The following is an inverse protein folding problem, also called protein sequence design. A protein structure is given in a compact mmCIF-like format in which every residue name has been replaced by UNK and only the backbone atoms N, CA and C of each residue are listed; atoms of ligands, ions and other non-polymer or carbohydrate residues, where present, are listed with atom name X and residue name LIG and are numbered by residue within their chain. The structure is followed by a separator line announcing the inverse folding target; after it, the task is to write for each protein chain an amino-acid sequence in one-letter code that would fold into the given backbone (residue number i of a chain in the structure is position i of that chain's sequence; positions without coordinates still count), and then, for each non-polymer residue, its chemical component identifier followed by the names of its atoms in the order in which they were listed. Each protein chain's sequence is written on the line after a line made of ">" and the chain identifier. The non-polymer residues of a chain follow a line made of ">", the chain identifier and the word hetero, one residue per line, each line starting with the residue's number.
data_IF_665432301446
#
_entry.id   IF_665432301446
#
_cell.length_a   1.000
_cell.length_b   1.000
_cell.length_c   1.000
_cell.angle_alpha   90.00
_cell.angle_beta   90.00
_cell.angle_gamma   90.00
#
_symmetry.space_group_name_H-M   'P 1'
#
loop_
_entity.id
_entity.type
_entity.pdbx_description
1 polymer ?
#
# COMPACT_ATOMS: atom_id res chain seq x y z
N UNK A 1 33.90 2.32 -19.07
CA UNK A 1 33.53 2.09 -19.97
C UNK A 1 31.99 2.38 -20.22
N UNK A 2 31.62 2.79 -20.90
CA UNK A 2 29.81 3.23 -21.32
C UNK A 2 29.33 2.50 -21.90
N UNK A 3 28.38 1.67 -21.41
CA UNK A 3 28.23 0.72 -21.52
C UNK A 3 27.03 -0.20 -20.51
N UNK A 4 25.81 -1.34 -20.85
CA UNK A 4 25.29 -1.79 -20.32
C UNK A 4 26.01 -2.78 -19.17
N UNK A 5 25.49 -3.62 -18.12
CA UNK A 5 26.07 -4.51 -17.73
C UNK A 5 25.23 -5.14 -16.91
N UNK A 6 24.96 -6.56 -16.11
CA UNK A 6 23.91 -7.01 -15.53
C UNK A 6 25.02 -7.62 -14.09
N UNK A 7 23.82 -6.81 -12.82
CA UNK A 7 24.58 -7.65 -11.90
C UNK A 7 23.62 -8.40 -11.02
N UNK A 8 24.51 -9.79 -11.00
CA UNK A 8 23.48 -10.71 -10.12
C UNK A 8 24.16 -11.07 -8.76
N UNK A 9 23.18 -11.02 -8.01
CA UNK A 9 23.64 -11.36 -6.38
C UNK A 9 22.49 -12.10 -6.30
N UNK A 10 23.03 -13.69 -5.29
CA UNK A 10 22.12 -14.08 -4.18
C UNK A 10 22.92 -13.57 -2.65
N UNK A 11 21.80 -13.52 -2.17
CA UNK A 11 22.09 -13.46 -0.56
C UNK A 11 20.85 -13.77 0.12
N UNK A 12 20.94 -14.01 1.31
CA UNK A 12 19.59 -14.17 2.70
C UNK A 12 19.94 -13.53 3.60
N UNK A 13 18.69 -13.48 4.15
CA UNK A 13 18.35 -11.73 5.38
C UNK A 13 17.79 -12.95 6.27
N UNK A 14 17.19 -11.99 7.28
CA UNK A 14 16.36 -13.01 8.56
C UNK A 14 15.05 -11.87 8.43
N UNK A 15 13.97 -12.49 7.94
CA UNK A 15 12.46 -11.49 8.67
C UNK A 15 12.47 -11.11 10.04
N UNK A 16 12.84 -10.32 10.14
CA UNK A 16 12.87 -9.33 11.13
C UNK A 16 11.76 -9.17 11.98
N UNK A 17 11.64 -8.58 13.19
CA UNK A 17 10.90 -8.30 14.15
C UNK A 17 10.64 -6.33 14.43
N UNK A 18 11.67 -5.56 13.40
CA UNK A 18 11.40 -4.15 13.86
C UNK A 18 10.75 -3.50 12.86
N UNK A 19 9.82 -3.90 12.21
CA UNK A 19 8.82 -3.08 11.23
C UNK A 19 9.41 -2.03 10.50
N UNK A 20 10.54 -3.10 9.57
CA UNK A 20 11.29 -2.04 8.81
C UNK A 20 12.25 -3.47 8.13
N UNK A 21 12.05 -3.15 6.66
CA UNK A 21 12.40 -3.97 5.77
C UNK A 21 11.56 -4.95 5.46
N UNK A 22 12.11 -6.07 5.20
CA UNK A 22 11.27 -7.03 5.32
C UNK A 22 10.92 -7.69 6.82
N UNK A 23 10.11 -7.91 7.44
CA UNK A 23 9.73 -8.05 8.75
C UNK A 23 8.81 -9.05 8.55
N UNK A 24 8.62 -9.71 9.98
CA UNK A 24 6.89 -10.40 10.58
C UNK A 24 5.93 -9.59 10.92
N UNK A 25 5.16 -9.60 10.44
CA UNK A 25 3.57 -8.95 11.26
C UNK A 25 3.32 -10.24 12.53
N UNK A 26 3.01 -10.03 13.89
CA UNK A 26 2.22 -11.32 14.20
C UNK A 26 0.57 -10.82 14.20
N UNK A 27 -0.09 -11.86 14.62
CA UNK A 27 -1.20 -11.61 14.35
C UNK A 27 -1.92 -13.10 15.32
N UNK A 28 -2.90 -12.96 15.96
CA UNK A 28 -3.92 -13.70 16.44
C UNK A 28 -4.87 -14.46 15.45
N UNK A 29 -4.89 -15.54 15.60
CA UNK A 29 -6.04 -16.09 14.45
C UNK A 29 -7.19 -16.39 15.57
N UNK A 30 -8.60 -16.28 14.86
CA UNK A 30 -10.18 -16.85 15.44
C UNK A 30 -9.98 -17.10 16.34
N UNK A 31 -9.20 -18.26 16.80
CA UNK A 31 -8.84 -19.44 17.47
C UNK A 31 -7.51 -19.13 18.71
N UNK A 32 -7.05 -18.37 18.63
CA UNK A 32 -6.06 -17.82 19.91
C UNK A 32 -4.69 -18.29 19.42
N UNK A 33 -4.62 -18.81 18.45
CA UNK A 33 -3.14 -19.12 17.71
C UNK A 33 -2.56 -17.99 17.42
N UNK A 34 -1.39 -17.60 17.57
CA UNK A 34 0.04 -16.69 17.06
C UNK A 34 0.01 -17.16 15.85
N UNK A 35 -0.01 -16.31 15.02
CA UNK A 35 0.64 -16.78 13.54
C UNK A 35 1.74 -15.46 13.01
N UNK A 36 2.09 -15.46 12.34
CA UNK A 36 3.03 -14.59 11.44
C UNK A 36 2.78 -14.17 9.79
N UNK A 37 2.45 -12.62 9.35
CA UNK A 37 2.71 -12.44 8.38
C UNK A 37 4.25 -11.98 7.48
N UNK A 38 4.66 -11.92 6.50
CA UNK A 38 5.90 -11.50 5.91
C UNK A 38 5.69 -9.89 5.58
N UNK A 39 6.20 -8.80 5.76
CA UNK A 39 5.70 -7.63 4.95
C UNK A 39 6.67 -6.69 5.07
N UNK A 40 6.42 -6.03 4.08
CA UNK A 40 7.58 -5.36 3.46
C UNK A 40 7.49 -3.40 3.98
N UNK A 41 8.13 -2.95 4.71
CA UNK A 41 8.45 -1.63 5.33
C UNK A 41 9.48 -0.72 4.81
N UNK A 42 10.05 -0.15 3.68
CA UNK A 42 10.85 0.30 3.02
C UNK A 42 11.73 1.55 3.26
N UNK A 43 10.63 2.58 3.15
CA UNK A 43 10.42 4.09 3.23
C UNK A 43 11.39 4.35 4.77
N UNK A 44 12.38 5.22 5.11
CA UNK A 44 13.12 5.88 3.79
C UNK A 44 14.28 4.97 3.05
N UNK A 45 14.91 3.96 4.00
CA UNK A 45 16.17 3.62 3.43
C UNK A 45 15.91 2.22 3.77
N UNK A 46 14.95 1.57 3.83
CA UNK A 46 15.12 0.05 4.65
C UNK A 46 14.67 -1.24 3.22
N UNK A 47 14.63 -0.76 2.15
CA UNK A 47 14.84 -1.75 0.92
C UNK A 47 16.15 -2.15 0.76
N UNK A 48 17.40 -1.41 1.11
CA UNK A 48 18.77 -2.29 1.16
C UNK A 48 18.79 -3.18 2.18
N UNK A 49 17.85 -3.21 3.43
CA UNK A 49 17.71 -4.76 4.30
C UNK A 49 17.27 -6.04 3.49
N UNK A 50 16.15 -5.59 2.61
CA UNK A 50 15.52 -6.90 2.09
C UNK A 50 16.94 -7.52 0.94
N UNK A 51 16.66 -6.27 -0.11
CA UNK A 51 17.58 -6.85 -1.60
C UNK A 51 18.78 -5.81 -1.69
N UNK A 52 20.03 -5.69 -2.06
CA UNK A 52 21.05 -4.98 -2.54
C UNK A 52 20.37 -4.33 -4.06
N UNK A 53 20.75 -3.25 -3.57
CA UNK A 53 19.92 -1.46 -4.44
C UNK A 53 20.65 -0.43 -4.53
N UNK A 54 20.66 0.35 -5.24
CA UNK A 54 20.89 2.15 -5.32
C UNK A 54 19.78 2.45 -4.62
N UNK A 55 19.29 2.16 -3.15
CA UNK A 55 18.66 2.46 -2.65
C UNK A 55 18.14 4.17 -2.35
N UNK A 56 18.24 4.95 -2.80
CA UNK A 56 18.13 6.43 -3.10
C UNK A 56 16.52 6.65 -3.88
N UNK A 57 15.61 7.74 -3.63
CA UNK A 57 14.19 7.82 -4.68
C UNK A 57 14.44 8.36 -5.79
N UNK A 58 15.78 8.93 -6.09
CA UNK A 58 15.75 9.33 -7.45
C UNK A 58 16.40 8.27 -8.70
N UNK A 59 16.60 7.30 -8.49
CA UNK A 59 17.43 6.26 -8.49
C UNK A 59 15.85 5.12 -8.85
N UNK A 60 15.34 5.44 -10.26
CA UNK A 60 13.90 4.79 -10.28
C UNK A 60 14.56 3.99 -11.60
N UNK A 61 13.91 2.65 -11.19
CA UNK A 61 13.91 1.34 -12.03
C UNK A 61 12.58 0.51 -12.17
N UNK A 62 12.68 -0.04 -13.40
CA UNK A 62 11.69 -1.09 -13.33
C UNK A 62 11.71 -2.26 -12.30
N UNK A 63 10.84 -3.13 -11.69
CA UNK A 63 10.57 -4.19 -10.87
C UNK A 63 10.06 -5.60 -11.43
N UNK A 64 10.98 -6.64 -11.98
CA UNK A 64 10.39 -7.92 -12.11
C UNK A 64 9.97 -8.42 -10.88
N UNK A 65 9.54 -9.10 -10.19
CA UNK A 65 9.31 -9.56 -8.83
C UNK A 65 8.49 -10.78 -9.09
N UNK A 66 9.57 -12.27 -7.88
CA UNK A 66 8.71 -13.46 -8.07
C UNK A 66 8.84 -13.89 -6.79
N UNK A 67 8.30 -14.13 -6.19
CA UNK A 67 7.96 -15.04 -4.62
C UNK A 67 7.74 -16.41 -4.93
N UNK A 68 8.84 -17.13 -4.54
CA UNK A 68 8.40 -18.51 -3.63
C UNK A 68 7.69 -18.64 -2.19
N UNK A 69 6.56 -19.27 -1.83
CA UNK A 69 5.75 -19.08 -0.96
C UNK A 69 4.91 -20.32 -0.31
N UNK A 70 4.87 -20.64 0.90
CA UNK A 70 3.71 -21.36 1.12
C UNK A 70 2.39 -21.34 0.11
N UNK A 71 2.05 -22.54 -0.33
CA UNK A 71 0.62 -22.75 -1.14
C UNK A 71 -0.29 -22.25 -0.77
N UNK A 72 -0.55 -21.87 0.60
CA UNK A 72 -1.83 -21.89 1.23
C UNK A 72 -2.05 -20.26 1.52
N UNK A 73 -0.69 -20.24 1.09
CA UNK A 73 -0.69 -18.21 1.85
C UNK A 73 -1.35 -17.30 0.72
N UNK A 74 -1.41 -16.42 0.94
CA UNK A 74 -2.12 -15.14 -0.06
C UNK A 74 -0.58 -13.99 0.06
N UNK A 75 -0.06 -13.97 -1.34
CA UNK A 75 1.44 -13.25 -1.06
C UNK A 75 0.56 -12.20 -2.61
N UNK A 76 1.16 -10.96 -2.29
CA UNK A 76 0.96 -9.79 -2.91
C UNK A 76 2.08 -8.93 -3.18
N UNK A 77 1.60 -8.36 -4.04
CA UNK A 77 3.18 -7.15 -4.50
C UNK A 77 2.37 -6.04 -5.27
N UNK A 78 3.36 -5.09 -5.88
CA UNK A 78 2.38 -4.06 -6.22
C UNK A 78 2.13 -4.34 -7.92
N UNK A 79 2.72 -5.00 -8.56
CA UNK A 79 1.65 -5.15 -10.10
C UNK A 79 0.54 -6.75 -9.87
N UNK A 80 -0.13 -6.92 -10.52
CA UNK A 80 -1.28 -7.89 -11.01
C UNK A 80 -0.24 -9.31 -10.74
N UNK A 81 -0.86 -10.41 -10.68
CA UNK A 81 0.09 -12.02 -10.79
C UNK A 81 -0.09 -12.38 -12.11
N UNK A 82 0.89 -12.37 -12.76
CA UNK A 82 1.13 -12.77 -14.37
C UNK A 82 1.08 -13.91 -14.32
N UNK A 83 1.83 -14.95 -13.82
CA UNK A 83 1.84 -16.93 -13.89
C UNK A 83 1.68 -16.84 -12.35
N UNK A 84 1.23 -18.20 -11.81
CA UNK A 84 1.29 -18.86 -10.87
C UNK A 84 1.69 -20.39 -10.79
N UNK A 85 2.54 -20.69 -10.40
CA UNK A 85 2.79 -22.55 -10.52
C UNK A 85 3.12 -22.83 -9.46
N UNK A 86 2.13 -23.95 -8.69
CA UNK A 86 1.70 -24.87 -7.61
C UNK A 86 2.90 -25.79 -7.80
N UNK A 87 3.80 -26.43 -6.79
CA UNK A 87 4.91 -27.05 -6.72
C UNK A 87 4.52 -27.88 -5.31
N UNK A 88 3.70 -29.43 -4.90
CA UNK A 88 3.93 -29.53 -3.83
C UNK A 88 2.98 -28.65 -2.42
N UNK A 89 3.74 -27.91 -1.52
CA UNK A 89 3.80 -27.61 -0.44
C UNK A 89 3.63 -25.98 -0.96
N UNK A 90 4.19 -25.19 -1.78
CA UNK A 90 5.07 -24.30 -2.36
C UNK A 90 4.38 -23.66 -3.59
N UNK A 91 4.22 -22.60 -4.01
CA UNK A 91 4.05 -21.85 -5.38
C UNK A 91 4.49 -20.87 -5.23
N UNK A 92 5.37 -20.60 -6.47
CA UNK A 92 6.03 -19.34 -7.22
C UNK A 92 5.27 -18.55 -7.94
N UNK A 93 5.02 -17.36 -7.38
CA UNK A 93 4.33 -16.14 -8.27
C UNK A 93 4.99 -15.27 -8.83
N UNK A 94 4.74 -15.12 -10.25
CA UNK A 94 5.22 -13.99 -11.23
C UNK A 94 4.06 -13.06 -11.44
N UNK A 95 5.00 -12.06 -10.74
CA UNK A 95 4.39 -10.49 -11.15
C UNK A 95 4.39 -9.47 -12.53
N UNK A 96 3.87 -8.93 -12.84
CA UNK A 96 3.87 -8.09 -14.15
C UNK A 96 4.68 -7.05 -13.75
N UNK A 97 5.81 -6.80 -14.53
CA UNK A 97 7.04 -6.29 -14.46
C UNK A 97 5.87 -4.02 -13.82
N UNK A 98 6.86 -3.67 -12.89
CA UNK A 98 6.18 -2.29 -12.17
C UNK A 98 6.48 -1.50 -13.49
N UNK A 99 5.82 0.07 -13.44
CA UNK A 99 6.44 0.93 -14.20
C UNK A 99 7.96 1.06 -13.37
N UNK A 100 8.67 2.72 -14.30
CA UNK A 100 9.69 3.28 -13.37
C UNK A 100 9.35 3.79 -11.83
N UNK A 101 10.01 3.18 -11.08
CA UNK A 101 9.40 3.69 -9.57
C UNK A 101 10.45 3.91 -8.70
N UNK A 102 10.92 4.36 -7.88
CA UNK A 102 11.61 4.43 -6.80
C UNK A 102 11.79 3.51 -5.53
N UNK A 103 12.58 2.36 -5.08
CA UNK A 103 13.23 1.64 -4.42
C UNK A 103 12.02 1.01 -3.22
N UNK A 104 12.16 2.33 -2.62
CA UNK A 104 11.25 2.67 -1.08
C UNK A 104 9.95 1.76 -1.62
N UNK A 105 9.01 1.90 -2.71
CA UNK A 105 7.62 1.56 -3.05
C UNK A 105 7.65 0.51 -3.34
N UNK A 106 9.00 -0.44 -3.59
CA UNK A 106 8.57 -1.78 -3.64
C UNK A 106 7.74 -2.73 -2.15
N UNK A 107 6.85 -3.76 -2.92
CA UNK A 107 6.00 -3.86 -1.76
C UNK A 107 5.96 -5.24 -1.90
N UNK A 108 6.22 -6.49 -1.14
CA UNK A 108 5.91 -7.37 -1.17
C UNK A 108 4.96 -8.12 0.34
N UNK A 109 3.66 -8.96 0.60
CA UNK A 109 3.20 -9.30 1.89
C UNK A 109 3.17 -10.19 1.32
N UNK A 110 2.88 -11.31 2.65
CA UNK A 110 2.88 -12.98 2.47
C UNK A 110 1.81 -13.11 3.91
N UNK A 111 1.31 -13.31 3.75
CA UNK A 111 0.21 -14.05 5.04
C UNK A 111 -0.90 -14.82 4.79
N UNK A 112 -2.31 -14.67 5.63
CA UNK A 112 -3.26 -14.90 5.59
C UNK A 112 -4.61 -14.15 5.36
N UNK A 113 -5.03 -13.71 4.53
CA UNK A 113 -6.22 -12.73 4.54
C UNK A 113 -7.48 -12.71 3.65
N UNK A 114 -8.26 -12.04 4.14
CA UNK A 114 -9.69 -12.15 3.32
C UNK A 114 -9.75 -10.87 2.37
N UNK A 115 -10.22 -10.89 1.39
CA UNK A 115 -10.64 -9.60 0.67
C UNK A 115 -12.06 -8.95 0.20
N UNK A 116 -12.25 -7.94 0.01
CA UNK A 116 -13.30 -7.35 -0.88
C UNK A 116 -13.05 -6.83 -1.97
N UNK A 117 -13.53 -6.54 -2.70
CA UNK A 117 -13.20 -5.98 -4.23
C UNK A 117 -14.26 -5.27 -4.98
N UNK A 118 -13.69 -4.21 -5.50
CA UNK A 118 -14.67 -3.97 -6.52
C UNK A 118 -14.21 -2.95 -7.89
N UNK A 119 -14.34 -3.25 -8.68
CA UNK A 119 -13.91 -1.96 -10.14
C UNK A 119 -14.40 -0.79 -10.42
N UNK A 120 -13.34 0.16 -9.63
CA UNK A 120 -13.75 1.79 -10.14
C UNK A 120 -14.02 2.09 -10.97
N UNK A 121 -15.08 3.44 -11.48
CA UNK A 121 -15.17 3.92 -12.37
C UNK A 121 -14.36 4.35 -13.83
N UNK A 122 -13.20 4.40 -13.82
CA UNK A 122 -12.04 3.67 -14.36
C UNK A 122 -11.55 2.59 -14.57
N UNK A 123 -11.94 1.53 -14.46
CA UNK A 123 -11.87 0.07 -14.86
C UNK A 123 -10.71 -0.36 -13.69
N UNK A 124 -10.14 0.61 -12.62
CA UNK A 124 -9.49 -0.20 -11.99
C UNK A 124 -9.94 -0.82 -11.22
N UNK A 125 -9.19 -2.26 -10.87
CA UNK A 125 -9.39 -3.27 -9.99
C UNK A 125 -9.32 -2.84 -8.09
N UNK A 126 -9.91 -2.72 -7.48
CA UNK A 126 -9.76 -2.33 -6.02
C UNK A 126 -9.95 -3.32 -5.43
N UNK A 127 -8.79 -3.69 -4.27
CA UNK A 127 -9.18 -4.76 -3.22
C UNK A 127 -9.10 -4.20 -1.95
N UNK A 128 -9.65 -4.59 -0.91
CA UNK A 128 -8.89 -4.42 0.38
C UNK A 128 -9.15 -5.44 1.19
N UNK A 129 -7.96 -5.76 1.31
CA UNK A 129 -7.18 -6.75 2.55
C UNK A 129 -7.68 -6.63 3.54
N UNK A 130 -7.86 -7.92 4.24
CA UNK A 130 -8.28 -7.57 5.87
C UNK A 130 -8.30 -8.76 6.89
N UNK A 131 -7.80 -9.34 8.34
CA UNK A 131 -7.13 -10.04 8.78
C UNK A 131 -8.86 -11.35 8.44
N UNK A 132 -8.15 -12.71 8.49
CA UNK A 132 -9.32 -13.51 7.93
C UNK A 132 -10.76 -13.51 9.03
N UNK A 133 -11.93 -13.37 8.59
CA UNK A 133 -13.32 -12.88 8.99
C UNK A 133 -13.65 -11.53 9.29
N UNK A 134 -12.66 -10.64 8.67
CA UNK A 134 -13.15 -9.26 9.04
C UNK A 134 -13.29 -9.09 7.63
N UNK A 135 -13.71 -9.46 6.42
CA UNK A 135 -13.81 -8.62 4.99
C UNK A 135 -15.14 -7.68 5.20
N UNK A 136 -15.69 -7.70 5.78
CA UNK A 136 -17.17 -6.52 6.00
C UNK A 136 -16.56 -5.34 6.64
N UNK A 137 -15.70 -5.43 7.35
CA UNK A 137 -15.04 -3.94 7.78
C UNK A 137 -14.17 -3.26 6.85
N UNK A 138 -13.63 -4.03 5.67
CA UNK A 138 -13.34 -3.32 4.48
C UNK A 138 -13.92 -3.06 3.75
N UNK A 139 -15.42 -2.80 3.27
CA UNK A 139 -16.10 -2.52 2.81
C UNK A 139 -16.23 -0.85 2.83
N UNK A 140 -16.28 -0.37 3.60
CA UNK A 140 -15.88 1.48 3.39
C UNK A 140 -14.52 1.65 3.28
N UNK A 141 -13.95 1.44 3.37
CA UNK A 141 -12.49 1.94 2.61
C UNK A 141 -12.69 1.33 1.32
N UNK A 142 -13.13 -0.05 1.08
CA UNK A 142 -13.41 -0.12 -0.51
C UNK A 142 -14.44 1.02 -1.19
N UNK A 143 -15.15 1.30 -0.64
CA UNK A 143 -16.23 2.33 -1.56
C UNK A 143 -15.45 3.99 -1.79
N UNK A 144 -14.78 3.73 -0.34
CA UNK A 144 -13.81 5.36 -0.25
C UNK A 144 -13.15 5.62 -1.47
N UNK A 145 -12.00 4.24 -1.73
CA UNK A 145 -11.03 3.86 -2.92
C UNK A 145 -11.34 3.91 -4.29
N UNK A 146 -12.64 3.47 -4.39
CA UNK A 146 -13.13 3.08 -5.29
C UNK A 146 -13.79 4.61 -6.05
N UNK A 147 -13.74 5.52 -5.47
CA UNK A 147 -14.74 7.20 -5.61
C UNK A 147 -13.22 7.80 -5.73
N UNK A 148 -12.46 7.88 -4.23
CA UNK A 148 -10.88 8.40 -4.49
C UNK A 148 -10.56 8.40 -6.04
N UNK A 149 -9.84 7.39 -6.66
CA UNK A 149 -9.41 7.08 -7.94
C UNK A 149 -10.22 8.13 -9.28
N UNK A 150 -10.93 7.70 -9.23
CA UNK A 150 -12.12 8.80 -9.94
C UNK A 150 -12.06 10.28 -10.17
N UNK A 151 -11.48 10.90 -8.84
CA UNK A 151 -11.92 12.05 -8.25
C UNK A 151 -10.57 12.68 -8.33
N UNK A 152 -9.41 11.74 -8.22
CA UNK A 152 -8.03 12.73 -8.40
C UNK A 152 -7.77 12.05 -10.17
N UNK A 153 -8.14 11.32 -10.59
CA UNK A 153 -8.27 11.35 -12.13
C UNK A 153 -8.75 12.48 -12.85
N UNK A 154 -9.87 12.82 -12.50
CA UNK A 154 -10.82 14.36 -12.44
C UNK A 154 -10.12 15.60 -12.32
N UNK A 155 -9.11 15.73 -10.82
CA UNK A 155 -8.56 16.51 -10.49
C UNK A 155 -7.31 16.91 -10.96
N UNK A 156 -6.25 16.22 -11.10
CA UNK A 156 -5.31 15.97 -11.67
C UNK A 156 -5.07 15.47 -13.61
N UNK A 157 -6.21 15.23 -14.20
CA UNK A 157 -6.06 15.36 -15.13
C UNK A 157 -5.00 14.21 -16.05
N UNK A 158 -5.12 13.30 -14.87
CA UNK A 158 -4.25 12.27 -15.56
C UNK A 158 -4.58 10.81 -14.42
N UNK A 159 -4.66 9.72 -15.05
CA UNK A 159 -5.43 8.63 -14.98
C UNK A 159 -4.49 7.58 -13.88
N UNK A 160 -4.89 7.11 -12.97
CA UNK A 160 -4.10 6.11 -12.31
C UNK A 160 -3.35 4.87 -13.28
N UNK A 161 -2.36 4.83 -13.36
CA UNK A 161 -1.27 3.76 -14.27
C UNK A 161 -1.23 2.57 -14.39
N UNK A 162 -1.30 1.93 -13.20
CA UNK A 162 -2.18 0.41 -12.94
C UNK A 162 -3.07 -0.24 -12.89
N UNK A 163 -3.48 -1.47 -13.48
CA UNK A 163 -4.71 -1.96 -13.53
C UNK A 163 -5.20 -2.22 -12.26
N UNK A 164 -4.22 -2.45 -10.85
CA UNK A 164 -5.31 -2.75 -9.77
C UNK A 164 -4.46 -1.51 -8.50
N UNK A 165 -5.77 -1.47 -7.74
CA UNK A 165 -4.78 -1.29 -6.19
C UNK A 165 -5.31 -2.01 -4.79
N UNK A 166 -4.68 -2.60 -4.46
CA UNK A 166 -4.75 -2.82 -3.24
C UNK A 166 -4.50 -2.62 -1.43
N UNK A 167 -5.02 -2.64 -1.01
CA UNK A 167 -5.20 -1.54 0.24
C UNK A 167 -5.23 -2.86 1.44
N UNK A 168 -4.29 -3.06 1.98
CA UNK A 168 -4.03 -4.08 3.12
C UNK A 168 -3.56 -3.56 4.45
N UNK A 169 -4.65 -4.13 5.43
CA UNK A 169 -4.57 -3.85 6.58
C UNK A 169 -3.28 -5.04 7.33
N UNK A 170 -2.60 -4.47 8.23
CA UNK A 170 -1.52 -5.15 8.76
C UNK A 170 -1.84 -4.70 10.40
N UNK A 171 -1.47 -5.91 10.87
CA UNK A 171 -1.54 -6.01 12.47
C UNK A 171 -0.25 -4.81 13.15
N UNK A 172 0.92 -5.71 13.03
CA UNK A 172 1.97 -4.87 13.39
C UNK A 172 2.89 -3.67 12.08
N UNK A 173 2.10 -2.83 12.22
CA UNK A 173 2.28 -1.49 11.22
C UNK A 173 3.12 -0.28 12.09
N UNK A 174 4.42 0.23 11.87
CA UNK A 174 4.30 1.02 12.21
C UNK A 174 4.02 2.94 12.10
N UNK A 175 4.12 2.83 11.00
CA UNK A 175 3.50 4.14 10.51
C UNK A 175 2.18 4.25 10.43
N UNK A 176 1.16 4.79 9.97
CA UNK A 176 -0.41 4.92 10.20
C UNK A 176 -0.96 4.20 8.98
N UNK A 177 0.01 4.47 7.84
CA UNK A 177 0.03 4.03 6.36
C UNK A 177 0.89 3.93 5.45
N UNK A 178 0.99 3.33 4.57
CA UNK A 178 2.75 3.48 3.72
C UNK A 178 1.98 3.46 1.71
N UNK A 179 2.51 4.20 0.92
CA UNK A 179 1.76 4.38 -0.16
C UNK A 179 1.92 3.02 -1.20
N UNK A 180 3.02 2.20 -1.04
CA UNK A 180 3.44 1.80 -1.82
C UNK A 180 2.43 1.33 -3.17
N UNK A 181 3.63 1.57 -4.26
CA UNK A 181 2.34 1.60 -6.16
C UNK A 181 1.69 0.35 -6.09
N UNK A 182 0.26 0.72 -5.48
CA UNK A 182 -0.74 -0.67 -6.15
C UNK A 182 -0.84 -1.50 -5.19
N UNK A 183 0.00 -1.38 -3.97
CA UNK A 183 -0.35 -2.51 -2.75
C UNK A 183 -0.02 -1.52 -1.62
N UNK A 184 -0.96 -0.65 -1.06
CA UNK A 184 -0.66 0.02 -0.13
C UNK A 184 -0.81 -0.50 1.32
N UNK A 185 0.37 -0.51 2.61
CA UNK A 185 -0.23 -0.81 3.53
C UNK A 185 -0.84 -0.37 4.55
N UNK A 186 -1.14 -0.82 5.35
CA UNK A 186 -2.54 0.43 6.92
C UNK A 186 -2.07 -0.21 7.85
N UNK A 187 -1.99 0.33 9.36
CA UNK A 187 -3.05 0.01 10.20
C UNK A 187 -4.38 -0.36 9.91
N UNK A 188 -4.87 -1.72 10.97
CA UNK A 188 -6.12 -1.61 11.01
C UNK A 188 -6.70 -0.32 11.57
N UNK A 189 -6.53 0.24 12.44
CA UNK A 189 -7.15 1.19 13.08
C UNK A 189 -7.72 2.63 12.06
N UNK A 190 -6.23 2.43 10.76
CA UNK A 190 -6.19 3.11 9.87
C UNK A 190 -7.31 2.83 8.16
N UNK A 191 -7.77 1.40 8.35
CA UNK A 191 -8.52 1.10 6.71
C UNK A 191 -9.89 0.68 7.36
N UNK A 192 -9.84 -0.17 8.51
CA UNK A 192 -11.05 -1.12 8.94
C UNK A 192 -12.07 -0.83 9.80
N UNK A 193 -13.21 -0.60 9.12
CA UNK A 193 -14.62 0.48 9.91
C UNK A 193 -15.33 -0.80 10.43
N UNK A 194 -15.60 -1.22 11.82
CA UNK A 194 -16.17 -1.78 12.14
C UNK A 194 -18.38 -1.26 12.63
N UNK A 195 -18.98 -1.51 12.14
CA UNK A 195 -20.16 -0.40 11.73
C UNK A 195 -21.20 -0.66 13.50
N UNK A 196 -20.54 -1.48 14.52
CA UNK A 196 -21.18 -1.39 15.71
C UNK A 196 -19.96 0.11 16.66
N UNK A 197 -18.68 -0.49 16.33
CA UNK A 197 -17.49 -0.06 16.99
C UNK A 197 -17.09 1.18 16.83
N UNK A 198 -16.98 1.77 15.62
CA UNK A 198 -16.14 2.54 15.05
C UNK A 198 -17.01 3.86 15.14
N UNK A 199 -16.56 4.84 16.15
CA UNK A 199 -16.71 5.99 15.76
C UNK A 199 -16.93 6.65 14.98
N UNK A 200 -17.62 7.83 14.50
CA UNK A 200 -17.92 8.76 13.41
C UNK A 200 -16.89 9.19 13.12
N UNK A 201 -16.00 10.09 14.21
CA UNK A 201 -14.66 10.42 14.12
C UNK A 201 -13.60 9.44 13.41
N UNK A 202 -13.48 8.31 13.64
CA UNK A 202 -12.65 7.57 13.34
C UNK A 202 -13.41 7.29 12.18
N UNK A 203 -14.00 6.91 11.44
CA UNK A 203 -14.85 6.42 10.22
C UNK A 203 -14.45 8.10 8.97
N UNK A 204 -14.49 9.03 9.72
CA UNK A 204 -14.29 10.00 9.28
C UNK A 204 -12.04 10.22 8.79
N UNK A 205 -11.75 10.17 9.88
CA UNK A 205 -10.49 10.08 9.82
C UNK A 205 -9.91 8.73 8.68
N UNK A 206 -10.29 7.43 8.97
CA UNK A 206 -10.37 6.57 8.05
C UNK A 206 -10.28 7.12 6.59
N UNK A 207 -11.43 7.70 5.84
CA UNK A 207 -11.38 8.65 4.79
C UNK A 207 -10.35 9.84 4.47
N UNK A 208 -9.63 9.73 5.38
CA UNK A 208 -8.86 10.76 4.79
C UNK A 208 -7.75 10.39 4.28
N UNK A 209 -7.21 9.55 5.29
CA UNK A 209 -5.96 8.58 5.45
C UNK A 209 -5.78 7.56 4.35
N UNK A 210 -7.31 6.91 3.58
CA UNK A 210 -7.43 6.31 2.36
C UNK A 210 -7.40 7.14 1.28
N UNK A 211 -7.50 8.74 1.42
CA UNK A 211 -7.53 10.29 0.37
C UNK A 211 -6.07 9.87 0.70
N UNK A 212 -5.28 10.21 1.10
CA UNK A 212 -3.97 10.95 1.97
C UNK A 212 -2.85 9.81 0.75
N UNK A 213 -3.31 8.36 1.00
CA UNK A 213 -2.53 7.04 0.43
C UNK A 213 -2.78 7.18 -0.86
N UNK A 214 -3.56 7.20 -1.60
CA UNK A 214 -4.25 7.37 -3.09
C UNK A 214 -4.16 8.67 -3.59
N UNK A 215 -3.85 9.51 -3.15
CA UNK A 215 -2.87 10.91 -3.54
C UNK A 215 -1.42 10.41 -3.82
N UNK A 216 -0.84 9.90 -2.98
CA UNK A 216 0.73 9.49 -3.44
C UNK A 216 0.88 9.08 -4.17
N UNK A 217 -0.06 8.47 -5.22
CA UNK A 217 -0.07 7.31 -6.04
C UNK A 217 0.42 8.61 -7.64
N UNK A 218 0.13 9.35 -7.14
CA UNK A 218 0.54 10.72 -7.81
C UNK A 218 1.58 11.79 -7.14
N UNK A 219 1.52 11.94 -5.81
CA UNK A 219 2.51 12.76 -5.36
C UNK A 219 3.49 11.89 -4.32
N UNK A 220 4.20 11.64 -5.10
CA UNK A 220 5.54 10.42 -4.03
C UNK A 220 5.71 9.36 -5.67
N UNK A 221 4.81 8.58 -5.84
CA UNK A 221 5.17 7.06 -7.04
C UNK A 221 5.70 7.75 -8.43
N UNK A 222 3.98 8.93 -8.69
CA UNK A 222 4.36 9.10 -10.09
C UNK A 222 5.69 10.02 -10.25
N UNK A 223 5.14 11.44 -9.62
CA UNK A 223 6.21 12.19 -9.18
C UNK A 223 7.19 12.16 -7.82
N UNK A 224 8.21 11.88 -7.62
CA UNK A 224 8.78 11.54 -6.75
C UNK A 224 10.30 12.62 -6.57
N UNK A 225 10.04 13.23 -5.17
CA UNK A 225 11.23 14.27 -4.48
C UNK A 225 12.41 13.58 -5.02
N UNK A 226 13.18 14.26 -5.69
CA UNK A 226 15.03 13.82 -5.78
C UNK A 226 15.92 13.26 -4.86
N UNK A 227 15.43 14.32 -3.83
CA UNK A 227 15.42 13.73 -1.99
C UNK A 227 15.28 13.95 -1.27
N UNK A 228 15.05 13.27 -0.09
CA UNK A 228 14.13 13.74 1.05
C UNK A 228 14.35 14.72 2.04
N UNK A 229 15.32 15.96 1.28
CA UNK A 229 15.36 17.04 1.71
C UNK A 229 14.10 17.57 1.32
N UNK A 230 13.14 17.23 -0.06
CA UNK A 230 11.86 17.96 -0.32
C UNK A 230 11.04 17.15 -0.19
N UNK A 231 10.91 15.98 0.99
CA UNK A 231 9.95 15.44 1.18
C UNK A 231 8.02 15.37 1.20
N UNK A 232 8.01 16.87 1.98
CA UNK A 232 6.67 17.78 1.83
C UNK A 232 6.81 17.67 0.35
N UNK A 233 7.15 17.50 -0.58
CA UNK A 233 6.43 17.47 -2.01
C UNK A 233 5.54 16.42 -2.31
N UNK A 234 5.73 15.24 -1.20
CA UNK A 234 4.89 14.19 -1.33
C UNK A 234 4.15 14.69 -0.13
N UNK A 235 4.48 15.29 1.04
CA UNK A 235 3.63 14.92 2.15
C UNK A 235 2.92 15.83 2.19
N UNK A 236 3.30 16.55 1.77
CA UNK A 236 2.69 17.95 1.80
C UNK A 236 1.36 18.40 0.91
N UNK A 237 1.74 17.91 0.03
CA UNK A 237 0.49 17.74 -1.71
C UNK A 237 -0.40 16.70 -0.92
N UNK A 238 -0.14 15.12 -0.25
CA UNK A 238 -1.01 14.52 -0.24
C UNK A 238 -1.80 15.01 1.14
N UNK A 239 -0.96 15.23 2.12
CA UNK A 239 -2.18 15.96 3.20
C UNK A 239 -2.97 17.48 2.76
N UNK A 240 -2.67 17.99 1.79
CA UNK A 240 -3.66 19.40 0.93
C UNK A 240 -4.86 18.48 0.51
N UNK A 241 -4.36 17.55 -0.62
CA UNK A 241 -5.58 17.10 -1.55
C UNK A 241 -6.29 15.96 -0.68
N UNK A 242 -6.13 15.07 0.89
CA UNK A 242 -7.13 14.31 1.12
C UNK A 242 -7.61 15.31 1.41
N UNK A 243 -8.37 16.34 2.34
CA UNK A 243 -9.30 17.47 2.73
C UNK A 243 -10.25 17.93 1.46
N UNK A 244 -9.12 18.16 0.66
CA UNK A 244 -10.13 18.28 -0.91
C UNK A 244 -11.16 17.43 -1.51
N UNK A 245 -10.27 15.83 -1.11
CA UNK A 245 -11.12 14.92 -2.00
C UNK A 245 -11.86 14.61 -0.76
N UNK A 246 -11.88 14.12 0.52
CA UNK A 246 -13.13 14.62 1.41
C UNK A 246 -13.94 15.27 1.62
N UNK A 247 -13.76 16.46 1.23
CA UNK A 247 -15.06 17.33 1.28
C UNK A 247 -15.59 16.66 0.35
N UNK A 248 -15.08 16.59 -1.00
CA UNK A 248 -15.91 16.43 -2.58
C UNK A 248 -17.03 15.39 -2.30
N UNK A 249 -15.93 14.25 -1.37
CA UNK A 249 -16.87 13.03 -1.09
C UNK A 249 -17.77 12.70 -0.10
N UNK A 250 -17.71 13.77 0.97
CA UNK A 250 -18.47 13.72 2.02
C UNK A 250 -18.51 15.34 2.50
N UNK A 251 -19.12 15.98 1.76
CA UNK A 251 -19.49 17.47 2.26
C UNK A 251 -19.93 17.78 3.58
N UNK A 252 -20.94 16.58 3.89
CA UNK A 252 -21.32 16.53 5.53
C UNK A 252 -20.45 16.69 6.89
N UNK A 253 -19.21 16.23 6.15
CA UNK A 253 -17.83 16.12 7.37
C UNK A 253 -17.68 17.78 7.80
N UNK A 254 -17.85 18.62 7.23
CA UNK A 254 -17.14 19.52 7.11
C UNK A 254 -15.74 19.64 7.25
N UNK A 255 -14.99 19.25 6.39
CA UNK A 255 -13.72 19.10 7.09
C UNK A 255 -12.66 19.83 6.75
N UNK A 256 -13.25 20.79 6.53
CA UNK A 256 -12.75 22.37 6.32
C UNK A 256 -12.35 22.82 7.60
N UNK A 257 -13.31 23.38 8.28
CA UNK A 257 -13.11 23.45 9.46
C UNK A 257 -12.85 23.31 10.44
N UNK A 258 -12.42 21.43 10.51
CA UNK A 258 -11.47 20.89 10.94
C UNK A 258 -10.84 20.95 10.56
N UNK A 259 -10.06 20.90 9.68
CA UNK A 259 -8.43 21.18 9.17
C UNK A 259 -8.19 23.05 10.17
N UNK A 260 -8.82 23.89 9.69
CA UNK A 260 -8.48 25.35 10.33
C UNK A 260 -7.96 25.21 11.93
N UNK A 261 -8.91 24.05 12.59
CA UNK A 261 -9.42 24.11 14.31
C UNK A 261 -8.11 23.15 14.61
N UNK A 262 -7.80 21.96 14.05
CA UNK A 262 -7.01 20.23 14.32
C UNK A 262 -5.56 20.37 13.71
N UNK A 263 -5.26 21.20 12.53
CA UNK A 263 -4.24 20.67 12.21
C UNK A 263 -3.81 22.34 11.75
N UNK A 264 -3.89 23.60 12.25
CA UNK A 264 -3.21 24.72 12.22
C UNK A 264 -3.44 25.20 13.12
#
# INVERSE_FOLDING_TARGET
>A
PVGDAFLFCEFTGEINDKMKGLYRSKYLTQGGEERYAAVTQFEATDARRCFPCWDEPAIKATFDITLEVPADRVALSNMPLKEEKIDGDKKVMHFDTTPVMSTYLVAVVVGEYDYVEKTSKDGVLVRVYTPVGKSKQGLFALEVAAKVLPYYKGYFDIAYPLPKIDLIAIADFAPGAMENWGLVTYRETCLLVDEEHTSAVRRQWIALVVGHELAHQWFGNLVTMEWWTHLWLNEGYASFVEFLCVNHLFPEYDIWTQFVTETY
#
